data_IF_581588218503
#
_entry.id   IF_581588218503
#
_cell.length_a   1.000
_cell.length_b   1.000
_cell.length_c   1.000
_cell.angle_alpha   90.00
_cell.angle_beta   90.00
_cell.angle_gamma   90.00
#
_symmetry.space_group_name_H-M   'P 1'
#
loop_
_entity.id
_entity.type
_entity.pdbx_description
1 polymer ?
#
# COMPACT_ATOMS: atom_id res chain seq x y z
N UNK A 1 4.03 -7.32 -3.09
CA UNK A 1 4.08 -5.70 -3.44
C UNK A 1 2.64 -5.27 -4.00
N UNK A 2 1.52 -4.60 -3.17
CA UNK A 2 0.07 -4.44 -3.73
C UNK A 2 0.71 -2.96 -4.57
N UNK A 3 0.34 -3.13 -6.18
CA UNK A 3 0.61 -1.80 -6.60
C UNK A 3 -0.79 -1.00 -6.64
N UNK A 4 -0.78 0.13 -6.52
CA UNK A 4 -1.54 0.89 -6.47
C UNK A 4 -1.59 2.02 -7.42
N UNK A 5 -2.47 2.13 -8.43
CA UNK A 5 -2.58 3.33 -10.01
C UNK A 5 -3.73 4.24 -9.22
N UNK A 6 -2.44 5.38 -9.26
CA UNK A 6 -3.78 6.57 -8.92
C UNK A 6 -3.53 7.32 -10.35
N UNK A 7 -4.11 7.82 -10.95
CA UNK A 7 -4.07 8.84 -12.53
C UNK A 7 -4.52 10.29 -11.67
N UNK A 8 -4.08 11.55 -12.38
CA UNK A 8 -4.19 12.90 -11.90
C UNK A 8 -4.34 13.15 -12.97
N UNK A 9 -5.65 13.79 -13.11
CA UNK A 9 -6.87 13.86 -14.21
C UNK A 9 -7.08 15.86 -13.83
N UNK A 10 -7.26 16.47 -15.30
CA UNK A 10 -7.95 17.86 -14.40
C UNK A 10 -7.62 18.58 -16.25
N UNK A 11 -7.94 20.05 -16.08
CA UNK A 11 -8.08 20.71 -17.13
C UNK A 11 -6.29 20.99 -17.17
N UNK A 12 -6.42 21.44 -18.44
CA UNK A 12 -4.61 22.28 -18.59
C UNK A 12 -4.56 23.25 -17.49
N UNK A 13 -3.44 23.53 -17.29
CA UNK A 13 -3.27 24.39 -15.65
C UNK A 13 -3.73 24.43 -14.41
N UNK A 14 -4.56 23.16 -14.48
CA UNK A 14 -5.09 22.54 -13.13
C UNK A 14 -4.24 22.48 -12.13
N UNK A 15 -2.70 22.60 -11.75
CA UNK A 15 -1.76 22.46 -11.08
C UNK A 15 -1.27 21.09 -10.70
N UNK A 16 -1.80 20.18 -11.78
CA UNK A 16 -1.51 18.61 -11.57
C UNK A 16 -0.19 18.25 -11.46
N UNK A 17 0.93 18.69 -12.57
CA UNK A 17 2.19 18.23 -11.77
C UNK A 17 3.00 19.13 -10.96
N UNK A 18 2.92 20.35 -10.43
CA UNK A 18 2.86 20.91 -9.33
C UNK A 18 2.65 19.82 -7.84
N UNK A 19 1.35 19.69 -8.02
CA UNK A 19 0.54 18.73 -6.75
C UNK A 19 1.77 17.57 -6.79
N UNK A 20 1.86 17.00 -7.81
CA UNK A 20 2.33 15.63 -7.69
C UNK A 20 4.09 16.17 -7.18
N UNK A 21 4.54 17.07 -7.76
CA UNK A 21 5.87 17.04 -7.38
C UNK A 21 5.85 17.49 -5.74
N UNK A 22 4.84 17.93 -5.12
CA UNK A 22 4.44 18.03 -3.99
C UNK A 22 4.61 16.83 -3.21
N UNK A 23 3.53 15.98 -3.65
CA UNK A 23 3.11 15.17 -3.10
C UNK A 23 4.80 13.77 -2.90
N UNK A 24 5.50 13.84 -4.32
CA UNK A 24 6.38 13.15 -4.32
C UNK A 24 7.69 13.26 -2.86
N UNK A 25 8.72 12.37 -2.28
CA UNK A 25 9.33 12.81 -1.48
C UNK A 25 10.67 13.55 -1.66
N UNK A 26 10.65 14.70 -1.06
CA UNK A 26 11.82 15.44 -1.58
C UNK A 26 13.38 14.29 -1.98
N UNK A 27 13.70 12.88 -1.81
CA UNK A 27 15.20 12.41 -1.56
C UNK A 27 14.94 12.43 -3.11
N UNK A 28 13.30 11.88 -3.82
CA UNK A 28 13.28 11.46 -5.27
C UNK A 28 12.95 13.16 -6.34
N UNK A 29 13.62 13.88 -6.33
CA UNK A 29 13.53 15.33 -6.62
C UNK A 29 14.87 15.48 -7.84
N UNK A 30 15.15 14.46 -8.69
CA UNK A 30 15.99 14.57 -9.50
C UNK A 30 15.63 15.75 -10.54
N UNK A 31 16.16 16.11 -11.84
CA UNK A 31 16.14 16.23 -12.64
C UNK A 31 15.42 15.48 -14.06
N UNK A 32 15.38 13.91 -13.59
CA UNK A 32 15.12 13.27 -14.02
C UNK A 32 13.80 13.23 -14.32
N UNK A 33 13.51 12.99 -12.35
CA UNK A 33 12.11 13.11 -12.40
C UNK A 33 11.32 14.25 -12.40
N UNK A 34 11.41 15.09 -12.73
CA UNK A 34 10.93 16.49 -12.80
C UNK A 34 10.55 16.59 -14.78
N UNK A 35 11.90 15.59 -15.40
CA UNK A 35 11.30 15.52 -16.66
C UNK A 35 10.50 14.47 -17.12
N UNK A 36 10.27 13.38 -16.03
CA UNK A 36 9.27 12.55 -16.25
C UNK A 36 7.95 12.74 -16.00
N UNK A 37 7.65 13.64 -14.89
CA UNK A 37 6.20 14.62 -14.68
C UNK A 37 5.68 15.29 -15.35
N UNK A 38 7.09 16.16 -16.62
CA UNK A 38 6.67 16.79 -17.38
C UNK A 38 6.38 15.98 -18.93
N UNK A 39 6.66 14.60 -19.32
CA UNK A 39 6.69 13.63 -20.13
C UNK A 39 5.08 13.11 -20.48
N UNK A 40 4.54 12.98 -19.51
CA UNK A 40 2.98 12.39 -18.61
C UNK A 40 3.60 11.10 -18.83
N UNK A 41 4.53 10.44 -17.92
CA UNK A 41 5.35 9.09 -17.74
C UNK A 41 4.69 8.80 -16.59
N UNK A 42 4.19 7.23 -16.18
CA UNK A 42 4.20 7.09 -15.39
C UNK A 42 5.35 7.25 -14.17
N UNK A 43 5.07 7.90 -13.19
CA UNK A 43 6.18 7.51 -11.92
C UNK A 43 5.44 6.89 -10.69
N UNK A 44 6.45 6.21 -9.65
CA UNK A 44 6.26 5.51 -8.97
C UNK A 44 6.96 5.95 -7.56
N UNK A 45 6.14 5.58 -5.92
CA UNK A 45 6.49 5.95 -5.21
C UNK A 45 6.27 5.03 -3.84
N UNK A 46 7.39 4.58 -3.45
CA UNK A 46 7.50 3.90 -2.60
C UNK A 46 7.29 4.36 -0.77
N UNK A 47 5.19 4.70 -0.07
CA UNK A 47 5.32 4.90 1.00
C UNK A 47 4.65 3.72 1.67
N UNK A 48 5.49 3.16 3.11
CA UNK A 48 5.07 1.86 4.02
C UNK A 48 4.36 0.87 3.01
N UNK A 49 5.95 0.43 2.31
CA UNK A 49 5.94 -0.99 1.45
C UNK A 49 5.57 -1.05 0.38
N UNK A 50 4.46 -0.03 0.17
CA UNK A 50 3.17 0.12 -1.36
C UNK A 50 3.57 0.97 -2.13
N UNK A 51 3.17 0.61 -3.51
CA UNK A 51 4.11 1.55 -4.61
C UNK A 51 3.14 2.10 -5.09
N UNK A 52 3.08 2.92 -5.61
CA UNK A 52 2.22 4.19 -5.99
C UNK A 52 2.11 4.66 -7.20
N UNK A 53 1.85 4.17 -8.70
CA UNK A 53 2.08 4.54 -9.18
C UNK A 53 1.15 5.76 -9.92
N UNK A 54 1.90 7.03 -10.31
CA UNK A 54 1.37 7.86 -10.53
C UNK A 54 1.21 8.12 -11.42
N UNK A 55 0.07 8.85 -13.16
CA UNK A 55 0.11 8.76 -14.15
C UNK A 55 -0.85 10.40 -14.04
N UNK A 56 0.24 11.52 -14.83
CA UNK A 56 -0.48 12.62 -15.14
C UNK A 56 -1.01 12.47 -16.36
N UNK A 57 -2.22 13.24 -16.77
CA UNK A 57 -2.71 13.27 -17.77
C UNK A 57 -3.21 14.48 -18.42
N UNK A 58 -3.19 15.27 -19.24
CA UNK A 58 -4.12 16.06 -19.79
C UNK A 58 -4.83 16.28 -20.38
N UNK A 59 -6.46 16.52 -19.87
CA UNK A 59 -7.47 16.57 -20.57
C UNK A 59 -8.11 17.02 -21.98
N UNK A 60 -7.21 17.48 -22.55
CA UNK A 60 -7.19 18.12 -24.06
C UNK A 60 -7.27 17.16 -25.17
N UNK A 61 -8.88 16.70 -25.44
CA UNK A 61 -8.94 16.87 -26.85
C UNK A 61 -8.43 15.43 -27.29
N UNK A 62 -7.37 14.98 -27.40
CA UNK A 62 -6.79 14.37 -28.84
C UNK A 62 -6.93 12.59 -27.89
N UNK A 63 -6.73 12.55 -26.31
CA UNK A 63 -6.62 11.33 -25.55
C UNK A 63 -7.44 10.89 -25.00
N UNK A 64 -8.54 11.50 -25.56
CA UNK A 64 -9.87 10.61 -24.83
C UNK A 64 -10.24 9.46 -24.77
N UNK A 65 -10.26 8.58 -25.44
CA UNK A 65 -9.91 6.74 -25.83
C UNK A 65 -8.22 6.53 -24.99
N UNK A 66 -8.00 7.36 -24.80
CA UNK A 66 -6.62 6.53 -24.28
C UNK A 66 -7.07 7.30 -22.41
N UNK A 67 -7.31 8.30 -22.05
CA UNK A 67 -7.53 8.30 -20.75
C UNK A 67 -8.54 7.83 -20.37
N UNK A 68 -9.62 7.13 -21.14
CA UNK A 68 -10.35 6.43 -21.02
C UNK A 68 -9.98 4.72 -21.28
N UNK A 69 -9.15 4.09 -21.41
CA UNK A 69 -8.41 2.93 -21.43
C UNK A 69 -8.00 2.78 -19.90
N UNK A 70 -6.87 3.89 -19.30
CA UNK A 70 -6.05 4.33 -18.97
C UNK A 70 -7.00 4.25 -17.02
N UNK A 71 -7.73 5.03 -17.22
CA UNK A 71 -8.83 5.17 -16.29
C UNK A 71 -9.45 4.12 -15.44
N UNK A 72 -10.01 3.25 -16.56
CA UNK A 72 -10.48 1.76 -16.08
C UNK A 72 -9.86 1.12 -15.14
N UNK A 73 -8.32 1.07 -15.67
CA UNK A 73 -6.91 0.73 -15.00
C UNK A 73 -6.75 1.18 -13.80
N UNK A 74 -7.41 2.24 -13.57
CA UNK A 74 -6.80 3.31 -11.97
C UNK A 74 -7.43 2.86 -10.35
N UNK A 75 -7.28 2.55 -9.35
CA UNK A 75 -7.61 2.37 -8.64
C UNK A 75 -7.91 3.45 -7.79
N UNK A 76 -7.63 5.27 -8.10
CA UNK A 76 -7.95 5.47 -7.59
C UNK A 76 -7.67 6.94 -8.63
N UNK A 77 -8.79 8.06 -8.57
CA UNK A 77 -8.63 9.26 -9.37
C UNK A 77 -8.51 10.65 -8.84
N UNK A 78 -7.39 11.22 -8.86
CA UNK A 78 -7.33 12.85 -8.22
C UNK A 78 -8.00 13.62 -9.48
N UNK A 79 -8.98 14.52 -9.41
CA UNK A 79 -9.57 15.05 -10.35
C UNK A 79 -9.22 16.91 -9.86
N UNK A 80 -8.08 17.47 -10.34
CA UNK A 80 -7.48 18.29 -10.04
C UNK A 80 -8.59 19.79 -11.03
N UNK A 81 -9.02 20.80 -9.88
CA UNK A 81 -9.84 21.92 -10.63
C UNK A 81 -9.45 23.20 -10.01
N UNK A 82 -8.71 23.85 -10.81
CA UNK A 82 -8.05 25.45 -10.90
C UNK A 82 -9.44 26.52 -9.84
N UNK A 83 -8.94 26.63 -8.81
CA UNK A 83 -9.91 27.75 -8.18
C UNK A 83 -9.24 28.60 -8.17
N UNK A 84 -8.08 29.35 -8.75
CA UNK A 84 -8.00 30.77 -9.12
C UNK A 84 -8.85 31.33 -10.56
N UNK A 85 -9.58 30.35 -11.20
CA UNK A 85 -10.62 30.72 -12.16
C UNK A 85 -11.99 30.59 -11.79
N UNK A 86 -13.08 31.02 -12.53
CA UNK A 86 -14.16 30.72 -12.45
C UNK A 86 -14.62 29.27 -12.56
N UNK A 87 -15.58 28.90 -11.81
CA UNK A 87 -15.46 27.32 -11.63
C UNK A 87 -16.96 27.32 -12.28
N UNK A 88 -17.12 26.37 -13.23
CA UNK A 88 -18.17 26.01 -14.07
C UNK A 88 -18.78 24.70 -13.10
N UNK A 89 -19.09 24.90 -12.35
CA UNK A 89 -19.58 23.38 -11.05
C UNK A 89 -20.84 22.80 -12.64
N UNK A 90 -21.13 22.85 -13.51
CA UNK A 90 -22.50 22.32 -14.71
C UNK A 90 -21.23 21.78 -15.44
N UNK A 91 -20.26 21.90 -15.93
CA UNK A 91 -19.45 21.54 -16.34
C UNK A 91 -18.42 20.50 -15.42
N UNK A 92 -18.34 20.68 -14.52
CA UNK A 92 -17.82 19.93 -13.58
C UNK A 92 -18.59 18.29 -13.37
N UNK A 93 -20.01 18.78 -13.13
CA UNK A 93 -20.67 18.31 -12.74
C UNK A 93 -20.43 16.86 -14.04
N UNK A 94 -20.49 17.52 -15.04
CA UNK A 94 -21.18 16.77 -16.80
C UNK A 94 -19.26 15.79 -16.35
N UNK A 95 -18.44 16.40 -16.55
CA UNK A 95 -17.46 16.24 -16.28
C UNK A 95 -17.34 14.81 -15.70
N UNK A 96 -17.33 14.51 -14.42
CA UNK A 96 -17.49 13.70 -13.09
C UNK A 96 -17.84 12.62 -13.70
N UNK A 97 -19.68 12.94 -14.31
CA UNK A 97 -20.47 12.03 -14.72
C UNK A 97 -20.30 11.41 -16.09
N UNK A 98 -19.31 11.58 -17.10
CA UNK A 98 -18.43 11.13 -17.91
C UNK A 98 -17.53 10.33 -17.26
N UNK A 99 -16.89 10.36 -16.39
CA UNK A 99 -15.79 9.12 -15.77
C UNK A 99 -16.43 8.31 -15.34
N UNK A 100 -17.28 8.60 -14.46
CA UNK A 100 -18.14 7.61 -13.93
C UNK A 100 -18.97 6.36 -14.95
N UNK A 101 -19.25 6.75 -16.10
CA UNK A 101 -20.22 6.09 -17.03
C UNK A 101 -18.78 5.50 -17.88
N UNK A 102 -18.16 6.20 -17.85
CA UNK A 102 -17.10 5.11 -18.52
C UNK A 102 -16.30 4.07 -18.21
N UNK A 103 -16.36 4.47 -16.49
CA UNK A 103 -15.35 3.32 -15.64
C UNK A 103 -16.50 2.43 -15.30
N UNK A 104 -17.59 2.76 -15.22
CA UNK A 104 -18.58 2.01 -14.63
C UNK A 104 -18.96 0.73 -15.94
N UNK A 105 -18.82 1.07 -16.93
CA UNK A 105 -19.28 0.25 -18.47
C UNK A 105 -18.09 -0.58 -18.39
N UNK A 106 -17.21 -0.77 -17.81
CA UNK A 106 -15.82 -1.92 -17.74
C UNK A 106 -16.37 -2.84 -16.89
N UNK A 107 -16.99 -4.03 -17.50
CA UNK A 107 -17.52 -5.36 -16.75
C UNK A 107 -15.96 -5.67 -15.48
N UNK A 108 -14.79 -5.64 -15.80
CA UNK A 108 -13.74 -5.92 -15.34
C UNK A 108 -13.78 -5.07 -13.50
N UNK A 109 -14.36 -4.16 -13.50
CA UNK A 109 -13.77 -3.42 -12.31
C UNK A 109 -14.71 -1.84 -11.71
N UNK A 110 -16.17 -2.42 -11.86
CA UNK A 110 -16.96 -1.21 -11.64
C UNK A 110 -17.29 -0.85 -10.41
N UNK A 111 -16.95 -2.27 -9.32
CA UNK A 111 -16.93 -2.08 -7.96
C UNK A 111 -16.16 -1.25 -7.14
N UNK A 112 -14.84 -0.28 -7.32
CA UNK A 112 -14.11 0.26 -6.62
C UNK A 112 -13.39 0.89 -7.20
N UNK A 113 -13.62 1.74 -7.86
CA UNK A 113 -13.05 3.29 -8.28
C UNK A 113 -13.32 4.32 -7.35
N UNK A 114 -12.50 5.46 -6.69
CA UNK A 114 -12.87 6.47 -5.96
C UNK A 114 -11.90 7.91 -6.64
N UNK A 115 -13.52 8.41 -7.01
CA UNK A 115 -12.15 10.12 -7.46
C UNK A 115 -12.58 10.87 -6.21
N UNK A 116 -11.03 11.82 -5.97
CA UNK A 116 -10.84 12.56 -4.82
C UNK A 116 -10.98 14.05 -5.76
N UNK A 117 -11.17 14.77 -5.32
CA UNK A 117 -11.63 15.77 -5.77
C UNK A 117 -10.39 17.22 -5.32
N UNK A 118 -9.56 17.69 -6.15
CA UNK A 118 -8.66 18.24 -5.69
C UNK A 118 -8.59 20.25 -6.05
N UNK A 119 -9.41 20.68 -5.21
CA UNK A 119 -9.09 22.26 -5.74
C UNK A 119 -7.78 23.00 -5.49
N UNK A 120 -6.88 22.87 -6.24
CA UNK A 120 -5.83 23.83 -6.72
C UNK A 120 -5.75 25.10 -6.59
N UNK A 121 -4.71 25.60 -6.30
CA UNK A 121 -4.18 27.40 -6.44
C UNK A 121 -5.05 28.02 -5.24
N UNK A 122 -5.51 27.65 -4.38
CA UNK A 122 -6.49 27.82 -3.21
C UNK A 122 -5.79 28.98 -2.76
N UNK A 123 -4.35 29.38 -2.98
CA UNK A 123 -3.64 30.83 -2.57
C UNK A 123 -3.88 32.07 -3.19
N UNK A 124 -4.85 31.79 -4.91
CA UNK A 124 -5.22 32.63 -5.26
C UNK A 124 -6.47 32.84 -5.69
N UNK A 125 -7.43 31.81 -5.02
CA UNK A 125 -8.37 31.55 -5.51
C UNK A 125 -9.52 32.75 -4.98
N UNK A 126 -11.08 33.19 -5.10
CA UNK A 126 -11.91 33.56 -4.92
C UNK A 126 -12.40 32.91 -3.66
N UNK A 127 -12.80 33.83 -2.26
CA UNK A 127 -13.22 32.91 -1.14
C UNK A 127 -15.23 32.23 -1.23
N UNK A 128 -15.45 33.28 -2.52
CA UNK A 128 -16.89 32.77 -2.61
C UNK A 128 -16.60 30.89 -3.84
N UNK A 129 -15.63 31.39 -4.74
CA UNK A 129 -15.10 29.33 -5.17
C UNK A 129 -14.46 28.98 -4.50
N UNK A 130 -14.02 28.98 -3.13
CA UNK A 130 -13.34 28.04 -2.71
C UNK A 130 -14.66 27.36 -1.61
N UNK A 131 -15.68 28.40 -1.20
CA UNK A 131 -16.94 28.03 -0.34
C UNK A 131 -18.04 26.86 -1.51
N UNK A 132 -17.95 27.76 -2.27
CA UNK A 132 -19.13 26.95 -3.64
C UNK A 132 -18.52 25.17 -3.87
N UNK A 133 -16.55 25.31 -3.85
CA UNK A 133 -16.30 24.01 -3.88
C UNK A 133 -16.43 22.95 -2.78
N UNK A 134 -16.38 23.35 -1.53
CA UNK A 134 -16.76 22.96 -0.29
C UNK A 134 -17.99 21.88 -0.59
N UNK A 135 -19.56 23.32 -0.65
CA UNK A 135 -20.85 22.99 -0.28
C UNK A 135 -21.34 22.55 -1.57
N UNK A 136 -20.76 22.29 -3.08
CA UNK A 136 -21.39 21.91 -3.92
C UNK A 136 -22.00 20.02 -3.55
N UNK A 137 -23.15 20.17 -3.61
CA UNK A 137 -23.79 18.67 -3.54
C UNK A 137 -24.00 18.07 -5.37
N UNK A 138 -22.93 17.30 -5.25
CA UNK A 138 -22.88 16.17 -6.88
C UNK A 138 -24.11 15.88 -7.48
N UNK A 139 -24.35 15.47 -8.09
CA UNK A 139 -25.51 14.27 -8.32
C UNK A 139 -25.29 13.35 -8.26
N UNK A 140 -26.85 12.48 -7.80
CA UNK A 140 -26.46 11.11 -7.14
C UNK A 140 -25.76 10.00 -7.97
N UNK A 141 -25.86 10.55 -9.77
CA UNK A 141 -24.78 10.01 -10.55
C UNK A 141 -23.27 10.16 -10.61
N UNK A 142 -22.82 10.74 -9.61
CA UNK A 142 -21.39 11.05 -9.26
C UNK A 142 -20.97 10.41 -7.65
N UNK A 143 -21.77 9.62 -7.47
CA UNK A 143 -21.39 9.02 -6.14
C UNK A 143 -20.29 8.66 -5.94
N UNK A 144 -19.20 8.49 -7.00
CA UNK A 144 -18.09 8.14 -6.90
C UNK A 144 -16.65 9.07 -6.42
N UNK A 145 -17.34 10.42 -6.08
CA UNK A 145 -16.78 11.29 -5.49
C UNK A 145 -16.27 11.05 -3.86
N UNK A 146 -15.41 10.59 -3.54
CA UNK A 146 -15.25 10.18 -2.29
C UNK A 146 -15.22 10.92 -1.18
N UNK A 147 -14.03 11.87 -1.44
CA UNK A 147 -13.54 13.29 -0.66
C UNK A 147 -13.09 14.27 -1.36
N UNK A 148 -13.05 15.12 -0.85
CA UNK A 148 -12.73 16.59 -1.64
C UNK A 148 -11.58 17.42 -0.64
N UNK A 149 -10.59 17.53 -1.37
CA UNK A 149 -9.29 18.92 -0.46
C UNK A 149 -8.61 19.72 -1.19
N UNK A 150 -8.66 20.88 -0.39
CA UNK A 150 -8.05 22.48 -1.21
C UNK A 150 -6.67 22.53 -0.94
N UNK A 151 -5.86 22.78 -1.99
CA UNK A 151 -4.98 22.67 -1.96
C UNK A 151 -4.17 24.02 -2.49
N UNK A 152 -2.99 24.60 -2.18
CA UNK A 152 -2.12 25.37 -2.68
C UNK A 152 -0.74 24.86 -3.01
N UNK A 153 -0.29 24.89 -3.74
CA UNK A 153 0.95 24.39 -4.23
C UNK A 153 2.25 25.63 -3.68
N UNK A 154 1.84 27.14 -3.78
CA UNK A 154 2.90 28.04 -3.43
C UNK A 154 2.70 28.04 -1.51
N UNK A 155 2.21 27.76 -1.14
CA UNK A 155 1.74 27.91 0.26
C UNK A 155 1.76 26.35 0.84
N UNK A 156 1.59 25.48 0.10
CA UNK A 156 1.86 24.24 0.53
C UNK A 156 0.76 23.51 1.89
N UNK A 157 -0.37 24.37 1.62
CA UNK A 157 -1.31 24.47 2.42
C UNK A 157 -2.26 23.16 1.48
N UNK A 158 -3.16 22.43 2.44
CA UNK A 158 -3.82 21.12 1.98
C UNK A 158 -2.95 19.86 1.43
N UNK A 159 -1.70 19.72 1.40
CA UNK A 159 -1.07 18.66 0.25
C UNK A 159 -0.96 17.40 1.57
N UNK A 160 -0.69 17.92 2.65
CA UNK A 160 -0.46 16.72 3.79
C UNK A 160 -1.44 15.78 3.98
N UNK A 161 -2.64 16.75 3.94
CA UNK A 161 -4.20 16.47 4.19
C UNK A 161 -4.30 15.75 3.32
N UNK A 162 -4.06 16.24 2.11
CA UNK A 162 -4.31 15.05 0.16
C UNK A 162 -3.86 14.27 0.87
N UNK A 163 -2.37 13.65 1.38
CA UNK A 163 -1.72 12.53 1.48
C UNK A 163 -1.94 11.51 2.05
N UNK A 164 -2.30 12.16 3.44
CA UNK A 164 -2.38 11.18 4.56
C UNK A 164 -3.78 10.73 4.52
N UNK A 165 -4.92 11.37 3.91
CA UNK A 165 -6.33 10.82 3.07
C UNK A 165 -6.33 10.29 2.35
N UNK A 166 -5.30 10.52 1.30
CA UNK A 166 -4.80 9.26 0.16
C UNK A 166 -4.71 8.09 0.77
N UNK A 167 -3.39 7.85 1.15
CA UNK A 167 -3.00 6.91 2.27
C UNK A 167 -3.82 5.70 2.93
N UNK A 168 -4.57 7.28 3.85
CA UNK A 168 -6.05 6.27 4.95
C UNK A 168 -6.53 5.49 3.80
N UNK A 169 -6.95 5.99 2.58
CA UNK A 169 -7.99 5.38 1.96
C UNK A 169 -7.70 4.24 0.82
N UNK A 170 -6.33 4.15 0.60
CA UNK A 170 -5.70 3.26 0.02
C UNK A 170 -5.41 2.04 0.86
N UNK A 171 -5.17 2.09 2.41
CA UNK A 171 -4.78 1.23 3.47
C UNK A 171 -6.45 0.49 3.73
N UNK A 172 -7.39 1.75 3.85
CA UNK A 172 -8.69 0.90 3.70
C UNK A 172 -9.48 0.02 3.12
N UNK A 173 -8.59 0.44 1.54
CA UNK A 173 -9.57 -0.50 0.54
C UNK A 173 -8.69 -1.74 0.41
N UNK A 174 -7.48 -1.97 0.73
CA UNK A 174 -6.46 -3.26 1.05
C UNK A 174 -6.63 -3.88 1.96
N UNK A 175 -7.41 -3.17 3.14
CA UNK A 175 -7.75 -3.72 4.51
C UNK A 175 -9.27 -4.49 4.10
N UNK A 176 -10.15 -3.36 3.66
CA UNK A 176 -11.27 -4.30 3.02
C UNK A 176 -11.48 -5.34 1.96
N UNK A 177 -10.15 -5.27 1.17
CA UNK A 177 -10.14 -6.37 0.33
C UNK A 177 -9.74 -7.48 1.09
N UNK A 178 -8.24 -7.57 2.28
CA UNK A 178 -8.13 -8.37 3.10
C UNK A 178 -9.43 -9.32 3.76
N UNK A 179 -9.84 -8.32 4.26
CA UNK A 179 -11.08 -9.15 5.06
C UNK A 179 -12.15 -9.35 4.37
N UNK A 180 -12.84 -9.46 3.80
CA UNK A 180 -13.78 -9.78 2.38
C UNK A 180 -12.86 -11.10 2.06
N UNK A 181 -11.52 -11.48 1.49
CA UNK A 181 -10.91 -12.44 1.40
C UNK A 181 -11.18 -13.64 2.21
N UNK A 182 -10.94 -12.84 3.59
CA UNK A 182 -10.58 -13.16 4.84
C UNK A 182 -12.31 -14.55 5.10
N UNK A 183 -13.17 -13.55 5.37
CA UNK A 183 -14.23 -14.00 4.90
C UNK A 183 -15.18 -14.95 4.22
N UNK A 184 -14.52 -14.87 3.24
CA UNK A 184 -15.03 -15.42 1.72
C UNK A 184 -14.43 -17.18 2.48
N UNK A 185 -12.64 -16.71 2.79
CA UNK A 185 -12.41 -18.23 3.37
C UNK A 185 -12.79 -19.14 4.16
N UNK A 186 -12.93 -18.41 5.20
CA UNK A 186 -14.07 -18.71 6.42
C UNK A 186 -15.35 -19.73 6.18
N UNK A 187 -16.04 -18.67 4.93
CA UNK A 187 -17.75 -18.98 4.92
C UNK A 187 -17.74 -20.41 3.80
N UNK A 188 -16.71 -20.50 3.06
CA UNK A 188 -16.13 -22.05 2.20
C UNK A 188 -16.20 -22.93 3.09
N UNK A 189 -15.55 -22.81 4.25
CA UNK A 189 -15.37 -24.02 5.20
C UNK A 189 -16.20 -24.27 6.53
N UNK A 190 -17.65 -23.36 6.19
CA UNK A 190 -18.59 -23.92 6.59
C UNK A 190 -18.85 -22.64 8.04
N UNK A 191 -18.04 -21.77 8.30
CA UNK A 191 -18.38 -20.56 9.31
C UNK A 191 -18.95 -19.54 8.75
N UNK A 192 -20.59 -19.69 9.09
CA UNK A 192 -21.83 -18.76 8.91
C UNK A 192 -22.08 -17.81 10.11
N UNK A 193 -21.09 -17.78 11.62
CA UNK A 193 -21.26 -16.71 12.27
C UNK A 193 -19.89 -16.58 12.48
N UNK A 194 -19.69 -15.03 12.06
CA UNK A 194 -18.38 -14.27 11.99
C UNK A 194 -18.53 -12.90 12.77
N UNK A 195 -19.03 -12.87 13.52
CA UNK A 195 -19.40 -11.62 14.30
C UNK A 195 -17.92 -11.32 15.23
N UNK A 196 -18.52 -12.54 16.04
CA UNK A 196 -16.79 -12.05 16.34
C UNK A 196 -15.50 -12.16 16.18
N UNK A 197 -15.47 -12.61 15.05
CA UNK A 197 -13.93 -12.35 14.34
C UNK A 197 -13.92 -11.04 13.77
N UNK A 198 -15.50 -10.50 13.06
CA UNK A 198 -15.06 -9.30 12.83
C UNK A 198 -15.49 -8.43 13.88
N UNK A 199 -15.17 -8.31 15.08
CA UNK A 199 -15.25 -7.55 16.65
C UNK A 199 -13.49 -7.53 16.47
N UNK A 200 -13.42 -9.02 16.53
CA UNK A 200 -11.50 -8.70 17.00
C UNK A 200 -10.42 -8.41 15.37
N UNK A 201 -11.39 -7.87 14.23
CA UNK A 201 -10.93 -7.84 13.18
C UNK A 201 -10.97 -5.85 13.22
N UNK A 202 -12.27 -5.27 13.82
CA UNK A 202 -12.20 -3.98 14.11
C UNK A 202 -11.52 -3.65 15.39
N UNK A 203 -11.08 -4.41 16.01
CA UNK A 203 -9.60 -4.31 17.44
C UNK A 203 -8.85 -4.10 16.79
N UNK A 204 -8.47 -5.19 15.56
CA UNK A 204 -7.16 -4.75 15.21
C UNK A 204 -6.62 -3.80 14.37
N UNK A 205 -7.94 -3.37 13.77
CA UNK A 205 -8.00 -1.90 12.88
C UNK A 205 -7.48 -0.75 13.14
N UNK A 206 -8.43 -0.60 14.63
CA UNK A 206 -8.09 0.37 15.30
C UNK A 206 -6.53 0.03 15.96
N UNK A 207 -6.38 -1.04 16.66
CA UNK A 207 -4.89 -0.83 16.78
C UNK A 207 -4.15 -0.46 15.61
N UNK A 208 -3.96 -1.02 14.53
CA UNK A 208 -3.22 -0.39 13.52
C UNK A 208 -3.79 1.02 13.17
N UNK A 209 -4.54 1.72 13.04
CA UNK A 209 -4.82 2.91 12.69
C UNK A 209 -4.06 4.12 14.33
N UNK A 210 -3.92 3.66 15.46
CA UNK A 210 -3.70 3.83 16.72
C UNK A 210 -1.85 3.58 16.16
N UNK A 211 -1.28 2.54 15.61
CA UNK A 211 0.27 2.02 16.15
C UNK A 211 0.05 1.27 17.33
N UNK A 212 -1.16 0.76 18.27
CA UNK A 212 -1.10 -0.23 19.29
C UNK A 212 -1.61 -1.68 18.84
N UNK A 213 -1.09 -1.89 17.49
CA UNK A 213 -1.86 -3.36 16.73
C UNK A 213 -1.12 -4.62 18.20
N UNK A 214 -1.45 -5.49 18.26
CA UNK A 214 -1.24 -6.68 18.59
C UNK A 214 -1.80 -8.06 18.06
N UNK A 215 -0.98 -8.35 17.28
CA UNK A 215 -1.27 -9.32 16.29
C UNK A 215 -1.27 -10.92 16.80
N UNK A 216 -0.56 -10.92 17.75
CA UNK A 216 -0.50 -11.75 19.11
C UNK A 216 -1.74 -12.09 19.74
N UNK A 217 -2.51 -11.35 20.22
CA UNK A 217 -3.72 -11.08 21.22
C UNK A 217 -4.95 -11.28 19.63
N UNK A 218 -4.97 -10.72 18.56
CA UNK A 218 -5.90 -11.18 17.67
C UNK A 218 -5.99 -12.79 17.05
N UNK A 219 -4.49 -13.09 16.83
CA UNK A 219 -4.22 -14.31 16.58
C UNK A 219 -4.64 -15.26 17.75
N UNK A 220 -4.52 -15.79 18.97
CA UNK A 220 -4.98 -15.96 19.87
C UNK A 220 -6.61 -15.99 20.25
N UNK A 221 -7.24 -14.45 20.17
CA UNK A 221 -8.51 -14.37 20.52
C UNK A 221 -9.27 -15.00 19.45
N UNK A 222 -8.77 -14.62 17.98
CA UNK A 222 -9.53 -15.55 17.02
C UNK A 222 -9.24 -17.79 17.15
N UNK A 223 -8.23 -17.38 17.65
CA UNK A 223 -8.25 -19.08 17.90
C UNK A 223 -8.79 -19.57 19.30
N UNK A 224 -8.94 -18.82 20.03
CA UNK A 224 -9.90 -19.15 21.32
C UNK A 224 -11.30 -19.65 20.79
N UNK A 225 -11.76 -18.28 20.04
CA UNK A 225 -13.14 -18.26 19.73
C UNK A 225 -13.57 -19.54 18.50
N UNK A 226 -12.46 -19.53 17.70
CA UNK A 226 -13.04 -20.79 16.88
C UNK A 226 -13.04 -21.92 17.32
N UNK A 227 -12.25 -22.61 18.38
CA UNK A 227 -12.12 -23.61 19.37
C UNK A 227 -12.71 -23.85 20.30
N UNK A 228 -14.05 -22.90 20.67
CA UNK A 228 -15.25 -22.84 21.33
C UNK A 228 -16.13 -22.86 20.37
N UNK A 229 -16.36 -22.56 19.42
CA UNK A 229 -17.32 -22.51 18.51
C UNK A 229 -17.61 -23.71 17.86
N UNK A 230 -16.33 -24.59 17.48
CA UNK A 230 -16.56 -25.67 16.57
C UNK A 230 -15.81 -26.64 17.40
N UNK A 231 -16.21 -27.92 17.89
CA UNK A 231 -15.68 -29.12 18.21
C UNK A 231 -14.80 -29.47 16.84
N UNK A 232 -14.83 -29.24 15.62
CA UNK A 232 -13.94 -30.26 14.78
C UNK A 232 -13.39 -28.90 14.41
N UNK A 233 -12.75 -28.07 15.26
CA UNK A 233 -11.88 -26.76 14.81
C UNK A 233 -10.48 -27.16 15.42
N UNK A 234 -10.49 -28.75 16.11
CA UNK A 234 -9.03 -29.19 16.02
C UNK A 234 -8.11 -29.79 15.20
N UNK A 235 -8.76 -29.33 13.99
CA UNK A 235 -7.98 -29.48 12.49
C UNK A 235 -7.30 -28.27 12.33
N UNK A 236 -5.94 -28.67 12.32
CA UNK A 236 -4.79 -27.67 11.90
C UNK A 236 -4.81 -26.75 10.88
N UNK A 237 -5.62 -27.03 9.78
CA UNK A 237 -5.60 -26.14 8.51
C UNK A 237 -6.19 -24.67 8.99
N UNK A 238 -7.22 -24.19 9.70
CA UNK A 238 -7.90 -23.30 10.41
C UNK A 238 -7.35 -22.29 11.05
N UNK A 239 -6.25 -22.90 12.12
CA UNK A 239 -5.12 -22.02 12.65
C UNK A 239 -4.03 -21.35 11.50
N UNK A 240 -3.77 -22.27 10.95
CA UNK A 240 -2.87 -21.92 9.85
C UNK A 240 -3.52 -20.45 9.18
N UNK A 241 -4.39 -20.70 8.42
CA UNK A 241 -5.11 -19.40 7.75
C UNK A 241 -5.38 -18.10 8.41
N UNK A 242 -5.68 -18.35 9.71
CA UNK A 242 -5.69 -16.82 10.83
C UNK A 242 -4.34 -16.37 10.76
N UNK A 243 -3.28 -17.69 11.34
CA UNK A 243 -1.68 -17.06 11.27
C UNK A 243 -1.67 -16.51 10.10
N UNK A 244 -1.27 -17.29 8.72
CA UNK A 244 -1.49 -17.00 7.36
C UNK A 244 -1.54 -15.45 7.08
N UNK A 245 -2.68 -14.97 7.34
CA UNK A 245 -3.38 -13.62 7.57
C UNK A 245 -3.10 -12.77 8.59
N UNK A 246 -2.43 -13.08 9.73
CA UNK A 246 -2.20 -12.19 10.62
C UNK A 246 -0.18 -12.14 10.13
N UNK A 247 0.09 -12.98 9.11
CA UNK A 247 1.69 -13.06 9.08
C UNK A 247 1.68 -12.27 7.50
N UNK A 248 0.40 -12.02 6.64
CA UNK A 248 0.38 -11.67 5.37
C UNK A 248 0.07 -10.44 5.51
N UNK A 249 -0.31 -9.70 6.93
CA UNK A 249 -0.38 -8.26 7.13
C UNK A 249 0.76 -7.78 7.58
N UNK A 250 1.40 -8.54 8.57
CA UNK A 250 2.56 -8.13 9.29
C UNK A 250 3.82 -7.93 7.95
N UNK A 251 4.02 -8.77 7.44
CA UNK A 251 5.11 -8.89 6.19
C UNK A 251 4.75 -7.56 4.96
N UNK A 252 3.21 -7.14 4.57
CA UNK A 252 3.44 -6.00 4.49
C UNK A 252 3.67 -4.77 4.53
N UNK A 253 3.24 -4.56 6.09
CA UNK A 253 3.28 -3.42 7.32
C UNK A 253 4.86 -3.47 7.50
N UNK A 254 5.91 -4.10 7.27
CA UNK A 254 7.41 -4.38 7.53
C UNK A 254 8.14 -4.55 6.63
N UNK A 255 7.95 -5.23 5.32
CA UNK A 255 8.78 -5.05 3.78
C UNK A 255 8.92 -3.83 3.88
N UNK A 256 7.90 -2.88 3.87
CA UNK A 256 8.02 -1.06 4.27
C UNK A 256 9.28 -1.13 4.88
N UNK A 257 9.51 -1.01 6.13
CA UNK A 257 10.30 -0.58 6.82
C UNK A 257 11.53 -1.03 6.83
N UNK A 258 11.75 -2.27 6.58
CA UNK A 258 13.27 -2.84 5.93
C UNK A 258 13.54 -2.35 4.79
N UNK A 259 12.21 -2.20 3.52
CA UNK A 259 13.19 -1.17 2.27
C UNK A 259 13.73 -0.25 2.30
N UNK A 260 12.62 0.58 3.49
CA UNK A 260 12.83 2.56 3.62
C UNK A 260 14.23 2.30 4.10
N UNK A 261 13.92 1.21 5.61
CA UNK A 261 15.93 0.83 6.03
C UNK A 261 16.96 1.02 5.12
N UNK A 262 17.00 -0.22 4.27
CA UNK A 262 17.61 -0.34 3.19
C UNK A 262 18.69 0.33 2.52
N UNK A 263 17.20 1.10 2.15
CA UNK A 263 17.63 1.89 0.54
C UNK A 263 17.77 3.56 2.06
N UNK A 264 17.47 3.58 2.56
CA UNK A 264 18.15 4.81 3.42
C UNK A 264 19.44 4.41 4.25
N UNK A 265 19.80 3.57 4.40
CA UNK A 265 20.93 2.89 4.50
C UNK A 265 22.30 3.05 3.27
N UNK A 266 21.89 2.29 3.15
CA UNK A 266 22.52 2.04 1.28
C UNK A 266 23.15 3.64 0.89
N UNK A 267 22.02 4.41 1.19
CA UNK A 267 21.98 6.46 0.71
C UNK A 267 23.27 6.85 1.88
N UNK A 268 22.98 6.22 2.83
CA UNK A 268 24.07 6.96 4.07
C UNK A 268 23.37 7.97 5.06
N UNK A 269 22.35 7.97 4.79
CA UNK A 269 21.32 9.02 5.47
C UNK A 269 20.91 8.64 7.08
N UNK A 270 21.40 7.61 7.00
CA UNK A 270 20.61 6.61 8.35
C UNK A 270 22.21 6.78 9.02
N UNK A 271 22.11 7.40 10.27
CA UNK A 271 23.52 7.21 11.17
C UNK A 271 23.75 6.30 12.13
N UNK A 272 23.75 5.09 11.40
CA UNK A 272 24.68 4.20 11.44
C UNK A 272 23.41 3.13 12.37
N UNK A 273 23.68 1.37 12.82
CA UNK A 273 22.81 0.19 13.25
C UNK A 273 22.80 0.99 14.88
N UNK A 274 23.36 1.91 15.19
CA UNK A 274 22.85 2.25 16.39
C UNK A 274 21.31 2.77 16.65
N UNK A 275 21.28 4.06 15.35
CA UNK A 275 20.01 4.34 15.42
C UNK A 275 18.69 3.40 14.92
N UNK A 276 18.90 2.56 14.21
CA UNK A 276 18.05 1.02 13.90
C UNK A 276 17.67 0.63 15.73
N UNK A 277 18.76 0.31 16.38
CA UNK A 277 18.56 -0.58 17.82
C UNK A 277 17.70 0.15 18.83
N UNK A 278 18.36 1.70 18.39
CA UNK A 278 17.39 2.92 19.21
C UNK A 278 16.02 3.13 18.97
N UNK A 279 15.38 3.25 17.43
CA UNK A 279 14.40 3.04 16.88
C UNK A 279 13.45 1.82 17.39
N UNK A 280 14.20 1.17 17.69
CA UNK A 280 13.50 -0.30 18.10
C UNK A 280 13.66 -0.74 19.37
N UNK A 281 14.38 -0.66 20.22
CA UNK A 281 14.24 -0.60 21.82
C UNK A 281 12.96 0.53 22.21
N UNK A 282 13.21 1.88 21.19
CA UNK A 282 12.02 2.37 21.36
C UNK A 282 10.35 2.34 21.08
N UNK A 283 10.62 1.32 20.01
CA UNK A 283 9.72 0.63 19.67
C UNK A 283 8.45 -0.38 20.61
N UNK A 284 7.20 -0.41 20.76
CA UNK A 284 6.59 -1.41 21.19
C UNK A 284 6.78 -2.76 21.68
N UNK A 285 6.62 -3.53 22.46
CA UNK A 285 7.23 -4.72 23.32
C UNK A 285 7.00 -6.06 22.10
N UNK A 286 5.64 -5.60 21.23
CA UNK A 286 5.47 -6.68 19.88
C UNK A 286 6.87 -6.61 19.40
N UNK A 287 7.12 -5.09 18.66
CA UNK A 287 8.58 -5.13 18.08
C UNK A 287 9.89 -5.92 18.55
N UNK A 288 10.17 -5.48 19.85
CA UNK A 288 11.34 -6.10 20.47
C UNK A 288 11.08 -7.72 20.59
N UNK A 289 10.37 -8.27 20.84
CA UNK A 289 9.94 -9.90 21.06
C UNK A 289 10.01 -10.66 19.44
N UNK A 290 9.55 -9.78 18.51
CA UNK A 290 9.98 -10.53 17.18
C UNK A 290 11.05 -10.33 16.72
N UNK A 291 11.75 -9.05 16.73
CA UNK A 291 13.35 -8.83 16.53
C UNK A 291 14.28 -9.72 17.24
N UNK A 292 13.47 -10.09 18.58
CA UNK A 292 14.86 -11.11 19.06
C UNK A 292 14.42 -12.41 18.16
N UNK A 293 13.42 -13.09 18.26
CA UNK A 293 13.22 -14.45 17.37
C UNK A 293 14.12 -14.13 15.95
N UNK A 294 13.41 -13.05 14.93
CA UNK A 294 14.04 -12.64 13.88
C UNK A 294 15.66 -12.57 14.33
N UNK A 295 16.54 -11.79 15.32
CA UNK A 295 18.32 -11.84 15.10
C UNK A 295 18.20 -13.07 15.07
N UNK A 296 17.37 -13.72 16.18
CA UNK A 296 18.54 -14.93 16.48
C UNK A 296 18.61 -15.96 15.07
N UNK A 297 17.84 -15.99 14.20
CA UNK A 297 17.94 -17.09 13.26
C UNK A 297 18.63 -16.06 12.09
N UNK A 298 18.93 -14.47 11.76
CA UNK A 298 19.65 -13.93 11.07
C UNK A 298 21.04 -14.06 11.29
N UNK A 299 21.39 -13.87 12.92
CA UNK A 299 22.47 -13.61 13.16
C UNK A 299 23.17 -14.85 13.65
N UNK A 300 22.67 -15.98 13.51
CA UNK A 300 22.72 -17.68 13.44
C UNK A 300 23.47 -17.73 11.88
N UNK A 301 22.44 -17.79 11.03
CA UNK A 301 22.45 -17.52 9.01
C UNK A 301 23.99 -16.80 8.59
N UNK A 302 24.02 -15.38 9.55
CA UNK A 302 24.89 -14.15 9.56
C UNK A 302 26.61 -14.82 10.35
N UNK A 303 26.15 -15.52 10.87
CA UNK A 303 27.78 -16.00 11.75
C UNK A 303 28.17 -17.53 10.99
N UNK A 304 27.08 -18.22 10.66
CA UNK A 304 27.62 -19.49 9.17
C UNK A 304 27.68 -19.07 7.89
N UNK A 305 27.27 -18.26 7.38
CA UNK A 305 27.77 -17.54 6.15
C UNK A 305 29.32 -16.19 6.26
N UNK A 306 29.16 -15.89 7.36
CA UNK A 306 30.73 -15.45 7.57
C UNK A 306 31.82 -15.85 7.55
N UNK A 307 31.25 -17.84 8.15
CA UNK A 307 32.31 -18.46 8.91
C UNK A 307 32.59 -19.30 7.62
N UNK A 308 32.01 -19.22 6.62
CA UNK A 308 31.74 -19.59 5.28
C UNK A 308 32.64 -19.09 4.37
N UNK A 309 32.13 -17.72 4.37
CA UNK A 309 33.18 -16.77 3.61
C UNK A 309 34.71 -16.74 3.89
N UNK A 310 35.45 -17.09 4.77
CA UNK A 310 36.77 -17.23 5.30
C UNK A 310 36.86 -18.41 5.11
N UNK A 311 36.75 -19.44 4.13
CA UNK A 311 37.23 -20.82 3.64
C UNK A 311 37.93 -20.60 2.65
N UNK A 312 39.13 -21.33 2.44
CA UNK A 312 39.89 -21.16 0.79
C UNK A 312 39.17 -21.61 0.14
N UNK A 313 39.19 -21.26 -1.15
CA UNK A 313 38.29 -20.77 -2.62
C UNK A 313 37.89 -22.00 -3.43
N UNK A 314 39.28 -23.10 -2.85
CA UNK A 314 39.14 -24.35 -3.31
C UNK A 314 38.07 -25.37 -2.96
N UNK A 315 37.32 -24.98 -1.85
CA UNK A 315 36.62 -25.74 -1.36
C UNK A 315 35.27 -25.56 -1.50
N UNK A 316 34.81 -24.27 -1.67
CA UNK A 316 33.58 -23.58 -1.93
C UNK A 316 33.14 -23.85 -3.21
N UNK A 317 34.15 -23.96 -4.37
CA UNK A 317 33.77 -24.28 -5.58
C UNK A 317 33.73 -26.13 -5.50
N UNK A 318 33.77 -26.64 -4.58
CA UNK A 318 33.88 -28.00 -5.01
C UNK A 318 32.37 -28.17 -4.08
N UNK A 319 32.01 -27.59 -3.39
CA UNK A 319 30.74 -27.50 -2.37
C UNK A 319 29.34 -27.04 -3.52
N UNK A 320 29.69 -25.97 -4.01
CA UNK A 320 28.33 -25.75 -5.21
C UNK A 320 28.20 -26.51 -5.93
N UNK A 321 29.64 -27.48 -6.61
CA UNK A 321 29.40 -28.55 -7.55
C UNK A 321 28.41 -29.71 -7.03
N UNK A 322 28.80 -29.64 -5.94
CA UNK A 322 28.29 -30.84 -5.49
C UNK A 322 26.92 -30.58 -5.14
N UNK A 323 26.38 -29.31 -4.92
CA UNK A 323 25.06 -29.14 -4.35
C UNK A 323 24.07 -29.11 -5.39
N UNK A 324 24.77 -28.49 -6.62
CA UNK A 324 23.99 -28.35 -7.89
C UNK A 324 23.68 -29.72 -8.72
N UNK A 325 24.60 -30.78 -8.22
CA UNK A 325 24.69 -32.54 -8.39
C UNK A 325 23.49 -32.75 -8.13
N UNK A 326 23.33 -32.39 -6.73
CA UNK A 326 22.34 -33.24 -6.06
C UNK A 326 20.72 -32.94 -6.01
N UNK A 327 20.82 -31.61 -6.61
CA UNK A 327 19.61 -30.91 -7.14
C UNK A 327 19.14 -31.51 -8.21
N UNK A 328 19.93 -31.86 -9.04
CA UNK A 328 19.48 -32.76 -10.40
C UNK A 328 19.46 -34.33 -10.41
N UNK A 329 20.09 -34.84 -9.13
CA UNK A 329 19.88 -36.22 -8.96
C UNK A 329 19.38 -36.48 -7.70
N UNK A 330 18.10 -36.06 -7.09
CA UNK A 330 17.38 -36.29 -5.64
C UNK A 330 17.59 -37.20 -5.33
N UNK A 331 18.51 -38.21 -4.43
CA UNK A 331 17.90 -39.54 -3.87
C UNK A 331 17.35 -38.71 -2.24
N UNK A 332 16.48 -39.58 -2.08
CA UNK A 332 15.98 -39.42 -0.33
C UNK A 332 16.90 -39.71 0.83
N UNK A 333 18.55 -39.68 0.53
CA UNK A 333 19.04 -39.58 1.16
C UNK A 333 19.78 -37.62 1.41
N UNK A 334 19.72 -36.77 0.45
CA UNK A 334 20.02 -35.57 0.38
C UNK A 334 18.65 -35.11 1.24
N UNK A 335 17.67 -35.41 1.04
CA UNK A 335 16.32 -34.64 1.68
C UNK A 335 16.68 -35.04 3.30
N UNK A 336 16.98 -36.07 4.27
CA UNK A 336 17.15 -35.88 5.58
C UNK A 336 18.11 -35.22 5.42
N UNK A 337 19.50 -34.84 4.85
CA UNK A 337 20.65 -33.88 5.11
C UNK A 337 20.45 -32.44 4.89
N UNK A 338 19.36 -32.04 4.58
CA UNK A 338 18.69 -30.82 4.93
C UNK A 338 17.80 -30.94 5.33
N UNK A 339 16.92 -31.95 6.68
CA UNK A 339 15.88 -31.55 7.04
C UNK A 339 14.82 -31.23 7.22
N UNK A 340 14.28 -31.89 5.87
CA UNK A 340 13.68 -31.27 4.73
C UNK A 340 12.13 -32.55 4.32
N UNK A 341 12.75 -33.61 5.26
CA UNK A 341 11.88 -34.81 5.25
C UNK A 341 11.38 -35.34 6.57
N UNK A 342 10.45 -35.29 7.37
CA UNK A 342 9.90 -35.86 8.41
C UNK A 342 10.53 -37.28 8.64
#
# INVERSE_FOLDING_TARGET
>A
MSLTNLIVLGNTRSGKSELIQLMAPVASQTDEYLRQINSSSPFSMLKSGQKYDFMCKDGSGQAAAMIEAETITADYILYCVDLSTAIDLGQLNETLKNISQTTSASWFKAASQSIILVGTKSDTSDPTFLEAFKTHEFSPECNIVTERYITSAVNQTGVEELKDGLFKQVQNKHWNKAVTELRSRLQTRGLSDLDEINTQLDVLKDGLDNGTANFNDFVENCHRHLSNTLPAYKTPPLKQIITNFAYHLLWTTYAATLVGFTVGFMLGVWSGPGAFVTGVLGASAAAQNMMIASGCVGAMKGVYETQRLFRPLNTAQADIRNFAFDIEHPDATVWKTYGLSS
#
